data_IF_058592044584
#
_entry.id   IF_058592044584
#
_cell.length_a   1.000
_cell.length_b   1.000
_cell.length_c   1.000
_cell.angle_alpha   90.00
_cell.angle_beta   90.00
_cell.angle_gamma   90.00
#
_symmetry.space_group_name_H-M   'P 1'
#
loop_
_entity.id
_entity.type
_entity.pdbx_description
1 polymer ?
#
# COMPACT_ATOMS: atom_id res chain seq x y z
N UNK A 1 59.88 19.55 29.17
CA UNK A 1 58.20 19.43 27.76
C UNK A 1 58.00 20.65 28.11
N UNK A 2 57.94 22.12 28.13
CA UNK A 2 57.67 23.50 28.12
C UNK A 2 55.78 23.18 28.74
N UNK A 3 55.26 24.24 29.72
CA UNK A 3 53.96 23.93 30.07
C UNK A 3 53.07 24.31 29.38
N UNK A 4 53.35 25.07 27.79
CA UNK A 4 53.06 25.09 26.70
C UNK A 4 52.48 23.78 26.30
N UNK A 5 53.62 22.86 25.88
CA UNK A 5 53.17 21.52 25.66
C UNK A 5 52.11 20.53 26.62
N UNK A 6 52.31 21.45 27.85
CA UNK A 6 51.55 20.11 28.67
C UNK A 6 50.04 20.73 28.26
N UNK A 7 49.73 22.16 28.38
CA UNK A 7 48.64 22.89 27.83
C UNK A 7 47.80 22.22 26.87
N UNK A 8 48.65 22.35 25.46
CA UNK A 8 48.38 21.70 24.49
C UNK A 8 47.90 20.66 24.24
N UNK A 9 48.22 19.37 24.84
CA UNK A 9 48.23 18.02 25.21
C UNK A 9 46.76 17.81 26.18
N UNK A 10 46.79 18.06 27.60
CA UNK A 10 45.36 18.55 27.87
C UNK A 10 43.84 18.74 27.33
N UNK A 11 44.32 20.02 26.93
CA UNK A 11 42.74 20.48 25.97
C UNK A 11 42.78 20.16 24.25
N UNK A 12 43.73 19.39 23.88
CA UNK A 12 43.63 17.91 22.83
C UNK A 12 42.80 17.12 23.51
N UNK A 13 43.36 16.16 24.91
CA UNK A 13 42.69 15.28 25.06
C UNK A 13 41.06 15.42 25.76
N UNK A 14 41.05 16.79 26.18
CA UNK A 14 39.66 16.91 26.79
C UNK A 14 38.72 17.42 25.36
N UNK A 15 39.05 17.89 24.52
CA UNK A 15 37.97 18.05 23.43
C UNK A 15 38.08 16.87 22.55
N UNK A 16 38.95 15.99 22.32
CA UNK A 16 38.33 14.76 22.08
C UNK A 16 37.51 14.09 23.07
N UNK A 17 38.22 13.62 24.05
CA UNK A 17 36.89 13.30 24.46
C UNK A 17 35.53 13.63 24.79
N UNK A 18 35.33 14.60 24.58
CA UNK A 18 34.19 15.84 24.72
C UNK A 18 33.37 15.04 23.40
N UNK A 19 34.08 15.62 21.96
CA UNK A 19 33.76 14.92 20.59
C UNK A 19 33.72 13.28 20.65
N UNK A 20 34.23 12.75 21.43
CA UNK A 20 33.47 11.19 21.55
C UNK A 20 32.21 10.64 22.51
N UNK A 21 32.62 11.15 23.22
CA UNK A 21 31.12 11.38 24.39
C UNK A 21 29.67 12.11 23.08
N UNK A 22 29.81 12.81 23.02
CA UNK A 22 28.77 13.80 21.84
C UNK A 22 28.94 12.87 20.47
N UNK A 23 29.59 12.20 20.29
CA UNK A 23 29.45 10.74 19.16
C UNK A 23 28.32 9.74 19.72
N UNK A 24 28.70 9.15 21.06
CA UNK A 24 28.11 8.40 21.95
C UNK A 24 26.76 8.74 22.36
N UNK A 25 26.73 9.65 22.36
CA UNK A 25 24.94 9.60 22.93
C UNK A 25 24.20 10.71 21.55
N UNK A 26 25.23 11.45 20.61
CA UNK A 26 23.69 11.81 19.83
C UNK A 26 23.37 10.75 18.99
N UNK A 27 24.28 9.74 18.34
CA UNK A 27 24.04 8.47 17.26
C UNK A 27 23.05 8.00 17.77
N UNK A 28 23.00 7.54 19.02
CA UNK A 28 21.78 6.56 19.50
C UNK A 28 20.72 7.37 19.94
N UNK A 29 20.95 8.55 20.59
CA UNK A 29 19.43 9.53 20.64
C UNK A 29 18.69 9.58 19.54
N UNK A 30 19.39 10.27 18.52
CA UNK A 30 18.79 10.01 17.00
C UNK A 30 18.35 9.10 16.49
N UNK A 31 18.89 7.88 16.50
CA UNK A 31 18.20 6.37 15.82
C UNK A 31 17.03 6.25 17.17
N UNK A 32 16.73 6.16 18.17
CA UNK A 32 16.16 6.28 19.04
C UNK A 32 14.86 7.28 19.19
N UNK A 33 14.97 8.01 18.79
CA UNK A 33 13.92 9.10 18.37
C UNK A 33 13.25 8.86 17.26
N UNK A 34 14.00 8.43 16.26
CA UNK A 34 13.26 8.06 14.64
C UNK A 34 12.41 6.67 15.11
N UNK A 35 12.73 5.78 16.14
CA UNK A 35 11.58 4.78 16.11
C UNK A 35 10.50 5.37 16.30
N UNK A 36 10.58 6.05 17.34
CA UNK A 36 9.29 6.44 18.41
C UNK A 36 8.81 7.74 17.83
N UNK A 37 8.73 8.68 16.85
CA UNK A 37 8.34 9.88 16.54
C UNK A 37 7.17 9.07 15.27
N UNK A 38 7.48 8.48 14.12
CA UNK A 38 6.84 7.85 13.39
C UNK A 38 6.80 9.26 12.11
N UNK A 39 6.05 8.87 10.83
CA UNK A 39 5.86 9.91 10.12
C UNK A 39 4.93 10.32 9.95
N UNK A 40 5.14 11.74 9.79
CA UNK A 40 3.61 12.48 9.17
C UNK A 40 3.81 12.77 7.61
N UNK A 41 2.55 12.04 6.87
CA UNK A 41 1.98 11.88 5.66
C UNK A 41 1.45 13.07 5.50
N UNK A 42 1.48 13.94 4.46
CA UNK A 42 0.73 15.24 4.10
C UNK A 42 -0.84 14.46 3.28
N UNK A 43 -1.51 15.17 3.39
CA UNK A 43 -3.06 14.79 2.42
C UNK A 43 -2.70 15.71 1.16
N UNK A 44 -2.20 14.67 0.04
CA UNK A 44 -2.61 15.23 -0.91
C UNK A 44 -4.06 14.47 -1.66
N UNK A 45 -5.30 15.50 -2.68
CA UNK A 45 -5.80 15.09 -3.19
C UNK A 45 -5.68 14.43 -4.77
N UNK A 46 -5.67 13.47 -4.62
CA UNK A 46 -5.07 12.42 -5.74
C UNK A 46 -6.56 11.64 -6.58
N UNK A 47 -7.80 12.32 -7.09
CA UNK A 47 -8.71 11.92 -7.01
C UNK A 47 -8.69 10.47 -8.31
N UNK A 48 -7.58 10.58 -9.13
CA UNK A 48 -7.44 9.63 -10.20
C UNK A 48 -7.32 8.20 -9.28
N UNK A 49 -6.54 8.29 -8.40
CA UNK A 49 -6.60 7.01 -7.70
C UNK A 49 -7.35 5.71 -7.48
N UNK A 50 -7.14 4.98 -7.53
CA UNK A 50 -8.46 3.84 -7.22
C UNK A 50 -8.52 3.82 -5.95
N UNK A 51 -9.63 3.27 -5.70
CA UNK A 51 -10.81 3.65 -4.26
C UNK A 51 -11.23 4.98 -3.77
N UNK A 52 -11.34 5.07 -2.54
CA UNK A 52 -11.92 6.12 -1.95
C UNK A 52 -11.06 6.93 -1.07
N UNK A 53 -10.73 7.96 -0.92
CA UNK A 53 -9.77 8.86 -0.01
C UNK A 53 -10.98 8.45 1.00
N UNK A 54 -9.42 8.89 2.17
CA UNK A 54 -9.98 8.73 3.82
C UNK A 54 -8.29 9.93 4.28
N UNK A 55 -9.08 10.64 4.91
CA UNK A 55 -8.32 11.94 6.02
C UNK A 55 -6.75 10.82 6.34
N UNK A 56 -5.92 11.12 6.16
CA UNK A 56 -4.24 10.90 6.70
C UNK A 56 -4.35 11.12 8.42
N UNK A 57 -4.30 10.51 9.35
CA UNK A 57 -4.08 10.63 10.16
C UNK A 57 -2.66 10.96 10.81
N UNK A 58 -2.38 11.77 12.39
CA UNK A 58 -0.82 11.59 12.97
C UNK A 58 -0.57 10.47 13.06
N UNK A 59 0.64 9.93 12.60
CA UNK A 59 1.19 8.28 12.27
C UNK A 59 2.23 8.35 13.22
N UNK A 60 2.03 8.37 14.30
CA UNK A 60 3.38 8.08 15.10
C UNK A 60 3.29 6.71 15.59
N UNK A 61 4.93 5.77 16.36
CA UNK A 61 4.77 4.60 16.35
C UNK A 61 4.29 4.52 17.73
N UNK A 62 3.45 3.58 18.22
CA UNK A 62 2.99 3.27 19.53
C UNK A 62 3.45 1.54 20.09
N UNK A 63 3.19 1.61 21.23
CA UNK A 63 3.39 0.85 21.79
C UNK A 63 2.47 -0.15 21.77
N UNK A 64 2.25 -2.06 21.99
CA UNK A 64 0.95 -2.58 22.47
C UNK A 64 -0.14 -2.28 23.66
N UNK A 65 0.52 -1.53 24.51
CA UNK A 65 -0.55 -0.86 25.25
C UNK A 65 -1.16 -0.21 25.04
N UNK A 66 -0.77 1.11 24.04
CA UNK A 66 -1.20 2.13 23.85
C UNK A 66 -2.34 2.07 22.49
N UNK A 67 -1.97 0.66 21.63
CA UNK A 67 -2.58 0.29 20.75
C UNK A 67 -4.08 0.54 20.80
N UNK A 68 -4.83 -0.53 22.05
CA UNK A 68 -5.93 -0.51 22.78
C UNK A 68 -6.78 1.17 22.80
N UNK A 69 -6.36 2.07 22.91
CA UNK A 69 -6.91 3.31 23.11
C UNK A 69 -7.16 4.13 21.49
N UNK A 70 -6.58 3.41 20.59
CA UNK A 70 -6.34 4.01 19.40
C UNK A 70 -7.64 4.06 18.51
N UNK A 71 -8.00 5.21 17.92
CA UNK A 71 -9.40 5.40 17.57
C UNK A 71 -8.54 5.64 15.52
N UNK A 72 -8.91 4.66 14.81
CA UNK A 72 -8.97 4.99 12.94
C UNK A 72 -10.19 5.55 12.84
N UNK A 73 -9.95 6.59 11.37
CA UNK A 73 -11.03 7.02 10.64
C UNK A 73 -11.61 6.10 9.62
N UNK A 74 -11.32 4.97 9.50
CA UNK A 74 -11.47 4.09 8.37
C UNK A 74 -11.68 2.79 9.34
N UNK A 75 -12.74 1.83 8.48
CA UNK A 75 -12.45 0.42 8.70
C UNK A 75 -12.30 -0.58 7.76
N UNK A 76 -11.27 -0.99 7.14
CA UNK A 76 -10.05 -1.15 7.71
C UNK A 76 -9.23 0.03 7.90
N UNK A 77 -8.54 0.21 9.00
CA UNK A 77 -7.66 1.73 8.85
C UNK A 77 -6.87 1.92 7.70
N UNK A 78 -6.43 2.85 7.36
CA UNK A 78 -5.96 3.50 6.45
C UNK A 78 -4.55 3.67 6.47
N UNK A 79 -4.49 4.80 8.01
CA UNK A 79 -3.02 5.44 8.54
C UNK A 79 -3.54 5.34 9.98
N UNK A 80 -2.33 6.52 10.57
CA UNK A 80 -2.77 6.66 11.85
C UNK A 80 -1.45 6.03 12.65
N UNK A 81 -2.34 6.18 14.25
CA UNK A 81 -0.74 5.48 14.89
C UNK A 81 -0.66 3.92 15.12
N UNK A 82 0.83 3.09 14.87
CA UNK A 82 0.91 1.71 14.26
C UNK A 82 1.90 1.82 15.04
N UNK A 83 2.60 0.23 15.31
CA UNK A 83 3.29 -0.19 15.71
C UNK A 83 4.25 -0.03 15.06
N UNK A 84 5.55 -0.02 15.85
CA UNK A 84 7.26 0.69 15.41
C UNK A 84 7.53 -0.79 14.50
N UNK A 85 7.17 -2.11 14.69
CA UNK A 85 7.19 -3.42 13.81
C UNK A 85 6.44 -3.55 12.30
N UNK A 86 6.72 -3.81 11.50
CA UNK A 86 6.00 -4.32 10.44
C UNK A 86 6.05 -5.55 10.17
N UNK A 87 4.89 -6.22 9.49
CA UNK A 87 4.55 -7.61 8.80
C UNK A 87 5.37 -8.06 7.72
N UNK A 88 5.91 -8.80 7.12
CA UNK A 88 6.42 -9.60 5.57
C UNK A 88 4.30 -9.59 4.96
N UNK A 89 5.25 -8.94 3.65
CA UNK A 89 3.81 -9.19 2.83
C UNK A 89 3.36 -11.36 2.62
N UNK A 90 2.19 -11.39 1.90
CA UNK A 90 1.52 -12.64 1.83
C UNK A 90 0.60 -13.01 2.56
N UNK A 91 -0.02 -14.07 2.94
CA UNK A 91 -1.24 -14.64 3.29
C UNK A 91 -1.18 -15.12 4.75
N UNK A 92 -1.91 -14.75 5.78
CA UNK A 92 -2.42 -14.95 6.47
C UNK A 92 -3.29 -15.07 7.09
N UNK A 93 -3.60 -16.44 7.68
CA UNK A 93 -4.46 -17.55 8.06
C UNK A 93 -5.46 -17.18 9.14
N UNK A 94 -5.10 -15.82 10.04
CA UNK A 94 -5.89 -15.41 10.82
C UNK A 94 -5.59 -14.00 10.73
N UNK A 95 -6.73 -13.11 11.81
CA UNK A 95 -6.64 -11.68 11.91
C UNK A 95 -5.25 -11.27 11.98
N UNK A 96 -4.85 -10.16 11.32
CA UNK A 96 -3.53 -9.20 11.42
C UNK A 96 -4.35 -8.23 12.70
N UNK A 97 -3.01 -8.05 13.61
CA UNK A 97 -3.47 -6.17 14.59
C UNK A 97 -3.20 -5.23 13.84
N UNK A 98 -4.08 -4.34 13.59
CA UNK A 98 -4.94 -2.92 12.88
C UNK A 98 -3.17 -2.32 12.61
N UNK A 99 -2.30 -1.91 13.80
CA UNK A 99 -0.95 -1.31 13.67
C UNK A 99 -0.23 -2.19 12.85
N UNK A 100 0.23 -3.81 12.39
CA UNK A 100 0.83 -4.19 11.74
C UNK A 100 0.52 -4.04 10.15
N UNK A 101 -0.81 -3.94 9.84
CA UNK A 101 -1.03 -3.44 9.06
C UNK A 101 -0.82 -2.26 8.02
N UNK A 102 -1.02 -1.12 9.18
CA UNK A 102 -1.05 0.15 8.90
C UNK A 102 0.28 0.20 8.68
N UNK A 103 1.38 -0.13 9.24
CA UNK A 103 2.89 0.09 9.14
C UNK A 103 2.82 -0.88 7.76
N UNK A 104 2.48 -1.92 7.95
CA UNK A 104 3.07 -2.38 5.96
C UNK A 104 2.20 -1.60 5.18
N UNK A 105 1.26 -0.70 5.41
CA UNK A 105 0.97 0.41 4.33
C UNK A 105 1.88 1.67 4.09
N UNK A 106 2.48 1.49 5.19
CA UNK A 106 3.54 3.18 5.82
C UNK A 106 4.47 2.57 4.02
N UNK A 107 4.55 1.61 4.57
CA UNK A 107 5.82 1.03 3.68
C UNK A 107 5.33 1.04 2.29
N UNK A 108 4.29 1.39 1.81
CA UNK A 108 3.29 1.18 0.35
C UNK A 108 2.97 0.11 -0.23
N UNK A 109 2.43 -1.20 0.89
CA UNK A 109 2.03 -2.12 0.77
C UNK A 109 0.78 -1.83 0.62
N UNK A 110 -0.27 -3.16 0.00
CA UNK A 110 -1.59 -3.29 -0.37
C UNK A 110 -2.25 -4.47 0.82
N UNK A 111 -2.81 -3.82 1.54
CA UNK A 111 -3.57 -4.94 2.51
C UNK A 111 -4.88 -4.93 1.81
N UNK A 112 -5.03 -6.54 1.83
CA UNK A 112 -6.42 -6.96 1.47
C UNK A 112 -6.99 -7.51 2.64
N UNK A 113 -8.06 -7.38 2.84
CA UNK A 113 -9.19 -7.72 4.17
C UNK A 113 -10.77 -8.37 3.79
N UNK A 114 -10.82 -9.46 4.44
CA UNK A 114 -11.59 -9.99 3.70
C UNK A 114 -12.65 -10.88 5.18
N UNK A 115 -14.41 -10.75 5.11
CA UNK A 115 -15.06 -10.81 6.21
C UNK A 115 -15.07 -12.60 6.15
N UNK A 116 -15.08 -12.75 7.99
CA UNK A 116 -15.14 -14.12 7.74
C UNK A 116 -16.21 -15.43 7.54
N UNK A 117 -17.54 -14.53 7.01
CA UNK A 117 -18.53 -15.32 5.94
C UNK A 117 -17.73 -15.49 4.54
N UNK A 118 -16.67 -15.39 3.84
CA UNK A 118 -17.07 -15.10 2.45
C UNK A 118 -16.55 -16.17 2.16
N UNK A 119 -17.33 -16.63 0.94
CA UNK A 119 -17.28 -17.59 0.23
C UNK A 119 -16.21 -18.59 -0.56
N UNK A 120 -15.74 -19.76 0.22
CA UNK A 120 -14.45 -20.31 -0.33
C UNK A 120 -13.86 -19.97 -1.47
N UNK A 121 -14.19 -20.07 -2.20
CA UNK A 121 -13.96 -19.50 -3.98
C UNK A 121 -13.59 -18.50 -4.22
N UNK A 122 -13.84 -17.34 -3.56
CA UNK A 122 -13.49 -15.94 -3.60
C UNK A 122 -12.01 -15.84 -2.37
N UNK A 123 -11.98 -16.72 -1.56
CA UNK A 123 -10.71 -16.78 -0.15
C UNK A 123 -9.79 -17.35 -1.15
N UNK A 124 -10.14 -18.60 -2.32
CA UNK A 124 -9.32 -19.21 -2.93
C UNK A 124 -8.46 -18.43 -4.08
N UNK A 125 -9.63 -17.11 -5.14
CA UNK A 125 -8.73 -16.15 -5.87
C UNK A 125 -8.15 -15.13 -5.04
N UNK A 126 -8.44 -14.67 -3.78
CA UNK A 126 -7.73 -13.71 -3.19
C UNK A 126 -6.15 -14.47 -2.39
N UNK A 127 -6.27 -15.88 -2.62
CA UNK A 127 -4.84 -16.11 -2.31
C UNK A 127 -4.67 -16.71 -3.63
N UNK A 128 -4.83 -16.43 -4.57
CA UNK A 128 -4.20 -16.15 -6.35
C UNK A 128 -3.33 -15.04 -6.54
N UNK A 129 -4.47 -13.85 -6.06
CA UNK A 129 -3.89 -12.79 -6.18
C UNK A 129 -2.85 -12.11 -5.50
N UNK A 130 -2.82 -12.77 -4.34
CA UNK A 130 -1.86 -12.53 -3.11
C UNK A 130 -0.59 -13.04 -3.41
N UNK A 131 -0.61 -14.43 -3.90
CA UNK A 131 0.53 -14.86 -4.42
C UNK A 131 1.10 -14.24 -6.11
N UNK A 132 0.22 -13.62 -6.96
CA UNK A 132 0.58 -12.88 -7.85
C UNK A 132 1.47 -11.51 -7.63
N UNK A 133 0.84 -11.07 -6.37
CA UNK A 133 1.57 -10.03 -5.50
C UNK A 133 2.17 -10.14 -4.74
N UNK A 134 2.82 -11.04 -4.53
CA UNK A 134 3.98 -11.01 -3.04
C UNK A 134 4.57 -10.63 -2.45
N UNK A 135 5.29 -9.62 -3.50
CA UNK A 135 6.42 -8.32 -3.04
C UNK A 135 5.30 -7.41 -2.07
N UNK A 136 4.21 -7.63 -2.54
CA UNK A 136 3.51 -6.12 -2.76
C UNK A 136 2.26 -6.56 -1.42
N UNK A 137 1.32 -7.56 -1.31
CA UNK A 137 0.20 -7.50 -0.85
C UNK A 137 0.38 -8.36 0.62
N UNK A 138 -0.83 -8.36 1.33
CA UNK A 138 -0.89 -8.48 2.76
C UNK A 138 -2.33 -9.24 2.52
N UNK A 139 -2.64 -10.49 2.49
CA UNK A 139 -3.84 -10.81 2.60
C UNK A 139 -4.42 -11.37 4.43
N UNK A 140 -4.87 -11.01 4.74
CA UNK A 140 -5.93 -11.31 5.97
C UNK A 140 -7.43 -11.52 6.09
N UNK A 141 -8.06 -12.33 6.86
CA UNK A 141 -9.57 -12.29 7.35
C UNK A 141 -9.66 -10.71 8.27
N UNK A 142 -10.26 -10.41 8.41
CA UNK A 142 -10.74 -8.89 9.56
C UNK A 142 -11.99 -9.16 10.03
N UNK A 143 -11.94 -9.09 11.66
CA UNK A 143 -13.43 -9.65 12.54
C UNK A 143 -14.48 -8.58 12.38
N UNK A 144 -13.77 -7.39 11.82
CA UNK A 144 -14.37 -5.94 12.24
C UNK A 144 -15.24 -5.70 10.60
N UNK A 145 -15.17 -6.96 9.51
CA UNK A 145 -15.81 -6.48 8.70
C UNK A 145 -17.25 -7.66 8.31
N UNK A 146 -18.26 -7.12 8.63
CA UNK A 146 -19.20 -7.56 8.48
C UNK A 146 -19.73 -8.50 7.10
N UNK A 147 -19.21 -8.32 6.12
CA UNK A 147 -19.01 -8.81 5.09
C UNK A 147 -18.11 -8.19 3.35
N UNK A 148 -17.92 -9.48 2.74
CA UNK A 148 -17.32 -8.94 1.67
C UNK A 148 -15.66 -8.83 1.58
N UNK A 149 -15.38 -7.73 1.03
CA UNK A 149 -13.65 -7.43 0.66
C UNK A 149 -13.36 -6.19 1.17
N UNK A 150 -12.43 -5.57 1.86
CA UNK A 150 -11.48 -4.14 1.77
C UNK A 150 -10.50 -4.43 1.48
N UNK A 151 -10.10 -3.50 0.24
CA UNK A 151 -8.81 -2.98 -0.18
C UNK A 151 -8.54 -1.99 0.47
N UNK A 152 -6.96 -1.92 0.84
CA UNK A 152 -6.43 -0.60 1.74
C UNK A 152 -5.01 -0.62 1.57
N UNK A 153 -4.72 0.71 1.39
CA UNK A 153 -3.22 1.29 1.37
C UNK A 153 -3.55 2.47 1.70
N UNK A 154 -2.28 3.29 1.85
CA UNK A 154 -2.05 4.58 2.88
C UNK A 154 -3.09 5.45 2.52
N UNK A 155 -3.97 5.93 3.14
CA UNK A 155 -5.18 6.90 2.97
C UNK A 155 -6.06 6.39 2.35
N UNK A 156 -6.38 5.20 1.21
CA UNK A 156 -6.96 4.95 0.37
C UNK A 156 -7.96 3.45 0.88
N UNK A 157 -9.17 2.96 0.63
CA UNK A 157 -10.07 2.35 0.62
C UNK A 157 -10.82 1.59 -0.40
N UNK A 158 -11.34 0.72 -0.71
CA UNK A 158 -11.76 0.14 -1.48
C UNK A 158 -13.05 -0.66 -1.21
N UNK A 159 -13.97 -0.97 -0.91
CA UNK A 159 -15.14 -1.65 -0.77
C UNK A 159 -15.73 -2.57 -1.83
N UNK A 160 -15.32 -4.02 -1.54
CA UNK A 160 -16.75 -4.63 -2.62
C UNK A 160 -17.06 -5.52 -2.07
N UNK A 161 -18.67 -6.14 -2.13
CA UNK A 161 -19.46 -7.09 -1.90
C UNK A 161 -18.83 -8.37 -2.11
N UNK A 162 -18.17 -8.78 -3.14
CA UNK A 162 -17.75 -10.03 -3.80
C UNK A 162 -16.58 -9.66 -4.39
N UNK A 163 -15.80 -10.51 -5.05
CA UNK A 163 -14.45 -10.69 -5.44
C UNK A 163 -15.14 -10.58 -7.28
N UNK A 164 -14.09 -9.11 -7.09
CA UNK A 164 -13.85 -8.73 -8.77
C UNK A 164 -12.15 -8.31 -8.92
N UNK A 165 -11.80 -9.45 -9.63
CA UNK A 165 -10.57 -9.69 -9.75
C UNK A 165 -9.62 -8.16 -10.69
N UNK A 166 -10.17 -8.12 -11.42
CA UNK A 166 -10.05 -6.80 -12.23
C UNK A 166 -9.85 -5.72 -11.50
N UNK A 167 -10.70 -5.22 -10.97
CA UNK A 167 -11.27 -3.83 -9.83
C UNK A 167 -9.88 -4.21 -8.49
N UNK A 168 -9.68 -5.40 -8.20
CA UNK A 168 -8.86 -5.81 -6.95
C UNK A 168 -7.46 -5.47 -7.74
N UNK A 169 -7.04 -6.07 -8.58
CA UNK A 169 -5.60 -6.08 -9.70
C UNK A 169 -5.46 -4.26 -10.00
N UNK A 170 -6.84 -3.85 -10.13
CA UNK A 170 -6.59 -1.76 -10.45
C UNK A 170 -6.17 -1.50 -9.29
N UNK A 171 -6.57 -1.30 -8.02
CA UNK A 171 -6.28 -0.87 -7.05
C UNK A 171 -4.71 -1.27 -6.53
N UNK A 172 -4.42 -2.62 -6.34
CA UNK A 172 -3.38 -3.41 -5.98
C UNK A 172 -2.00 -2.67 -7.04
N UNK A 173 -2.40 -2.98 -8.64
CA UNK A 173 -1.12 -2.25 -9.58
C UNK A 173 -1.24 -0.94 -9.28
N UNK A 174 -2.23 0.35 -8.78
CA UNK A 174 -1.91 1.76 -9.04
C UNK A 174 -1.28 2.17 -7.44
N UNK A 175 -1.48 1.63 -6.87
CA UNK A 175 -1.28 1.71 -4.85
C UNK A 175 -0.19 0.96 -4.61
N UNK A 176 0.52 0.08 -4.82
CA UNK A 176 1.55 -0.78 -4.71
C UNK A 176 2.98 -0.37 -4.96
N UNK A 177 3.93 -0.19 -3.43
CA UNK A 177 5.54 0.11 -4.05
C UNK A 177 5.60 1.68 -3.55
N UNK A 178 4.34 2.63 -3.20
CA UNK A 178 4.50 4.28 -2.76
C UNK A 178 5.06 3.77 -1.23
N UNK A 179 6.45 3.46 -1.36
CA UNK A 179 7.28 3.47 -0.10
C UNK A 179 7.73 4.59 0.54
N UNK A 180 7.40 5.76 -0.39
CA UNK A 180 7.37 7.28 0.56
C UNK A 180 6.61 7.83 1.35
N UNK A 181 7.12 8.27 2.78
CA UNK A 181 6.49 8.90 3.70
C UNK A 181 5.77 10.10 2.76
N UNK A 182 5.97 10.53 1.94
CA UNK A 182 5.19 11.13 0.78
C UNK A 182 4.26 10.58 -0.15
N UNK A 183 3.10 9.72 0.16
CA UNK A 183 2.65 8.49 -0.34
C UNK A 183 1.87 9.03 -1.54
N UNK A 184 1.75 10.05 -1.66
CA UNK A 184 1.26 10.70 -3.01
C UNK A 184 2.59 11.25 -4.22
N UNK A 185 2.64 11.17 -4.98
CA UNK A 185 3.68 11.50 -6.06
C UNK A 185 3.21 12.59 -6.62
N UNK A 186 4.00 13.57 -7.16
CA UNK A 186 3.28 14.95 -7.68
C UNK A 186 3.11 14.25 -9.15
N UNK A 187 2.89 12.72 -9.83
CA UNK A 187 2.28 12.83 -10.99
C UNK A 187 1.07 11.75 -11.19
N UNK A 188 0.77 11.50 -9.97
CA UNK A 188 -0.03 10.19 -9.65
C UNK A 188 -1.65 10.73 -10.49
N UNK A 189 -2.21 11.94 -10.71
CA UNK A 189 -2.77 12.67 -12.05
C UNK A 189 -2.20 13.12 -13.01
N UNK A 190 -0.90 12.84 -13.57
CA UNK A 190 -0.29 13.38 -14.69
C UNK A 190 -1.39 12.37 -15.97
N UNK A 191 -1.37 12.99 -17.25
CA UNK A 191 -1.91 12.76 -18.24
C UNK A 191 -1.59 11.23 -18.86
N UNK A 192 -0.13 10.73 -18.56
CA UNK A 192 0.17 9.76 -18.68
C UNK A 192 -0.19 8.75 -17.96
N UNK A 193 -0.62 9.11 -16.41
CA UNK A 193 -0.62 7.72 -15.45
C UNK A 193 -1.82 7.21 -15.96
N UNK A 194 -3.01 8.36 -16.39
CA UNK A 194 -4.57 7.37 -16.46
C UNK A 194 -4.40 6.50 -17.86
N UNK A 195 -3.56 6.92 -18.15
CA UNK A 195 -3.22 5.80 -20.08
C UNK A 195 -2.76 4.51 -19.35
N UNK A 196 -1.94 4.32 -18.41
CA UNK A 196 -1.35 3.23 -17.39
C UNK A 196 -2.45 1.80 -17.25
N UNK A 197 -3.70 2.59 -16.43
CA UNK A 197 -4.16 1.87 -15.86
C UNK A 197 -5.65 1.90 -16.49
N UNK A 198 -6.24 2.02 -17.83
CA UNK A 198 -6.45 1.72 -18.92
C UNK A 198 -6.46 0.52 -19.86
N UNK A 199 -5.14 0.03 -19.47
CA UNK A 199 -4.55 -0.94 -20.61
C UNK A 199 -4.62 -2.30 -19.92
N UNK A 200 -5.71 -2.90 -20.04
CA UNK A 200 -6.09 -4.58 -19.95
C UNK A 200 -5.01 -4.96 -21.03
N UNK A 201 -4.82 -6.17 -20.27
CA UNK A 201 -4.00 -7.03 -21.32
C UNK A 201 -4.59 -6.81 -22.78
N UNK A 202 -4.27 -6.76 -24.05
CA UNK A 202 -4.95 -7.34 -24.97
C UNK A 202 -5.07 -8.16 -25.30
N UNK A 203 -5.88 -9.16 -24.77
CA UNK A 203 -6.76 -10.36 -25.28
C UNK A 203 -5.68 -10.97 -26.73
N UNK A 204 -4.89 -11.28 -26.97
CA UNK A 204 -4.37 -12.04 -28.36
C UNK A 204 -5.24 -12.91 -28.87
N UNK A 205 -6.43 -13.16 -29.68
CA UNK A 205 -6.95 -13.88 -30.28
C UNK A 205 -6.13 -14.46 -31.32
N UNK A 206 -5.31 -15.65 -30.46
CA UNK A 206 -4.18 -16.88 -31.45
C UNK A 206 -4.70 -18.08 -31.44
N UNK A 207 -5.95 -17.83 -32.66
CA UNK A 207 -6.26 -18.95 -33.01
C UNK A 207 -6.58 -18.94 -34.78
N UNK A 208 -5.48 -19.73 -35.39
CA UNK A 208 -5.60 -19.57 -36.85
C UNK A 208 -7.12 -20.93 -37.04
N UNK A 209 -7.94 -20.15 -38.37
CA UNK A 209 -8.88 -20.96 -39.11
C UNK A 209 -8.38 -20.22 -40.58
N UNK A 210 -8.26 -20.45 -41.55
CA UNK A 210 -8.14 -20.39 -42.99
C UNK A 210 -9.48 -19.37 -43.63
N UNK A 211 -8.82 -18.58 -44.59
CA UNK A 211 -9.79 -18.30 -45.33
C UNK A 211 -11.27 -19.00 -46.03
N UNK A 212 -11.89 -17.76 -45.65
CA UNK A 212 -13.45 -18.27 -46.00
C UNK A 212 -13.85 -17.38 -46.85
N UNK A 213 -14.23 -17.28 -47.91
CA UNK A 213 -14.80 -15.98 -48.95
C UNK A 213 -16.33 -16.36 -48.10
N UNK A 214 -17.06 -14.86 -47.77
CA UNK A 214 -18.50 -15.51 -47.78
C UNK A 214 -19.18 -14.07 -46.73
N UNK A 215 -19.86 -12.90 -47.49
CA UNK A 215 -20.94 -12.33 -46.71
C UNK A 215 -22.00 -12.59 -45.44
N UNK A 216 -22.01 -11.77 -44.63
CA UNK A 216 -22.44 -11.52 -43.58
C UNK A 216 -23.97 -11.92 -43.71
N UNK A 217 -24.32 -12.79 -43.05
CA UNK A 217 -26.20 -13.13 -43.47
C UNK A 217 -27.08 -12.42 -41.70
N UNK A 218 -27.77 -12.33 -42.27
CA UNK A 218 -28.81 -11.95 -41.06
C UNK A 218 -29.06 -13.43 -39.90
N UNK A 219 -28.69 -13.13 -38.65
CA UNK A 219 -28.97 -14.31 -38.02
C UNK A 219 -27.62 -15.36 -36.99
N UNK A 220 -26.80 -14.51 -36.55
CA UNK A 220 -25.97 -14.90 -35.45
C UNK A 220 -25.22 -14.25 -34.85
N UNK A 221 -24.69 -14.89 -33.69
CA UNK A 221 -24.21 -13.46 -32.66
C UNK A 221 -23.68 -12.45 -33.04
N UNK A 222 -23.20 -11.80 -32.53
CA UNK A 222 -23.01 -10.74 -31.87
C UNK A 222 -21.78 -10.65 -31.04
N UNK A 223 -20.69 -11.11 -31.94
CA UNK A 223 -18.88 -11.03 -31.54
C UNK A 223 -18.85 -9.80 -31.05
N UNK A 224 -17.46 -9.33 -30.29
CA UNK A 224 -17.11 -8.26 -29.61
C UNK A 224 -16.95 -6.89 -30.01
N UNK A 225 -17.89 -6.04 -30.57
CA UNK A 225 -17.31 -4.39 -30.49
C UNK A 225 -16.72 -3.78 -29.41
N UNK A 226 -15.62 -3.76 -29.91
CA UNK A 226 -14.84 -2.63 -29.07
C UNK A 226 -15.16 -0.71 -29.19
N UNK A 227 -16.08 -0.21 -28.46
CA UNK A 227 -16.24 1.12 -28.91
C UNK A 227 -17.44 1.03 -29.52
N UNK A 228 -18.72 1.72 -28.94
CA UNK A 228 -19.79 2.13 -29.53
C UNK A 228 -19.44 3.31 -28.77
N UNK A 229 -18.94 4.49 -29.51
CA UNK A 229 -19.10 5.85 -29.66
C UNK A 229 -20.79 6.74 -30.35
N UNK A 230 -21.45 7.42 -29.98
CA UNK A 230 -22.79 7.65 -30.01
C UNK A 230 -22.56 8.19 -32.02
N UNK A 231 -23.13 7.34 -32.05
CA UNK A 231 -24.40 7.56 -33.87
C UNK A 231 -24.43 6.67 -34.59
N UNK A 232 -25.48 5.76 -34.61
CA UNK A 232 -26.48 5.00 -35.36
C UNK A 232 -25.79 3.68 -35.76
N UNK A 233 -26.67 2.53 -35.39
CA UNK A 233 -26.66 1.22 -35.71
C UNK A 233 -25.78 0.46 -36.15
#
# INVERSE_FOLDING_TARGET
MTETRRWLWRTGLLVAVVGIAALLVVGPYSFSSATITGSKAIQRDSPCLPGTAVSILDSPHISPVRATSVRYDSVPPTSGPHFAATIATGVYPSPVPEGLTVHAMEHGHVVIQYAQNLPGDQIDALNSIARRYGADVVLAPYDKLDSGIALTAWGRIDHLDHYDGSRIATFVEGLRGRYIHGWTHSDDCSPNAAVKITAAPALSCGYSLAAIDGSCGAGSACGCCATCDDRSC
#
